data_IF_912957494647
#
_entry.id   IF_912957494647
#
_cell.length_a   1.000
_cell.length_b   1.000
_cell.length_c   1.000
_cell.angle_alpha   90.00
_cell.angle_beta   90.00
_cell.angle_gamma   90.00
#
_symmetry.space_group_name_H-M   'P 1'
#
loop_
_entity.id
_entity.type
_entity.pdbx_description
1 polymer ?
#
# COMPACT_ATOMS: atom_id res chain seq x y z
N UNK A 1 52.16 12.07 -36.71
CA UNK A 1 50.75 12.56 -37.44
C UNK A 1 49.79 10.43 -37.03
N UNK A 2 50.65 9.69 -37.25
CA UNK A 2 50.38 8.46 -36.63
C UNK A 2 49.82 8.14 -35.58
N UNK A 3 50.59 8.52 -34.49
CA UNK A 3 50.05 8.00 -33.03
C UNK A 3 48.48 8.84 -32.52
N UNK A 4 48.09 9.56 -32.84
CA UNK A 4 46.93 10.19 -32.77
C UNK A 4 45.72 9.41 -33.22
N UNK A 5 45.76 8.83 -33.64
CA UNK A 5 44.85 7.78 -34.65
C UNK A 5 44.91 6.57 -33.79
N UNK A 6 45.87 6.07 -33.43
CA UNK A 6 45.65 4.79 -32.10
C UNK A 6 45.19 5.25 -31.05
N UNK A 7 45.02 6.46 -30.66
CA UNK A 7 45.13 6.88 -29.52
C UNK A 7 43.52 7.34 -29.24
N UNK A 8 42.79 7.69 -30.77
CA UNK A 8 41.43 7.93 -30.70
C UNK A 8 40.59 6.75 -30.97
N UNK A 9 41.19 5.63 -31.67
CA UNK A 9 40.28 4.39 -32.07
C UNK A 9 40.13 3.58 -31.05
N UNK A 10 41.48 3.98 -29.69
CA UNK A 10 41.14 2.90 -28.03
C UNK A 10 40.31 4.21 -27.55
N UNK A 11 39.88 5.12 -27.23
CA UNK A 11 39.11 5.71 -27.20
C UNK A 11 37.82 5.15 -27.33
N UNK A 12 37.53 5.54 -28.46
CA UNK A 12 36.22 5.13 -29.07
C UNK A 12 35.55 3.75 -28.87
N UNK A 13 36.50 2.57 -29.17
CA UNK A 13 36.08 1.69 -28.41
C UNK A 13 35.69 1.17 -27.03
N UNK A 14 36.32 2.03 -26.11
CA UNK A 14 36.41 2.41 -24.93
C UNK A 14 34.81 2.59 -24.62
N UNK A 15 34.67 4.42 -25.23
CA UNK A 15 32.97 4.62 -25.70
C UNK A 15 31.93 3.58 -25.57
N UNK A 16 32.37 2.77 -26.86
CA UNK A 16 31.42 1.81 -27.75
C UNK A 16 31.17 0.44 -26.02
N UNK A 17 32.34 0.10 -25.94
CA UNK A 17 32.00 -0.99 -24.53
C UNK A 17 31.34 0.08 -23.23
N UNK A 18 31.70 0.85 -22.74
CA UNK A 18 30.62 1.65 -21.60
C UNK A 18 29.05 1.64 -21.93
N UNK A 19 28.99 1.96 -23.40
CA UNK A 19 27.42 2.24 -23.95
C UNK A 19 26.93 1.10 -24.34
N UNK A 20 27.65 -0.02 -24.95
CA UNK A 20 27.08 -1.19 -24.42
C UNK A 20 26.54 -2.11 -23.51
N UNK A 21 27.56 -2.06 -22.78
CA UNK A 21 27.35 -2.42 -21.42
C UNK A 21 26.22 -1.80 -20.13
N UNK A 22 25.89 -0.58 -20.70
CA UNK A 22 24.51 0.42 -20.48
C UNK A 22 23.40 -0.65 -20.67
N UNK A 23 23.04 -1.43 -21.76
CA UNK A 23 21.80 -1.74 -22.68
C UNK A 23 22.02 -3.39 -22.27
N UNK A 24 23.00 -4.00 -21.59
CA UNK A 24 22.64 -5.25 -20.91
C UNK A 24 22.47 -5.04 -19.30
N UNK A 25 21.47 -4.05 -19.05
CA UNK A 25 20.86 -3.98 -17.84
C UNK A 25 19.71 -4.99 -18.87
N UNK A 26 19.28 -5.97 -18.49
CA UNK A 26 18.55 -6.88 -18.46
C UNK A 26 17.55 -6.70 -17.75
N UNK A 27 16.33 -5.76 -17.69
CA UNK A 27 15.41 -6.33 -16.53
C UNK A 27 15.84 -7.42 -16.47
N UNK A 28 16.23 -7.49 -15.13
CA UNK A 28 16.06 -8.37 -14.03
C UNK A 28 14.72 -8.74 -13.43
N UNK A 29 13.61 -8.41 -14.15
CA UNK A 29 11.79 -9.03 -13.69
C UNK A 29 12.38 -9.90 -12.52
N UNK A 30 12.97 -9.34 -11.22
CA UNK A 30 12.79 -9.76 -9.71
C UNK A 30 11.10 -10.51 -10.06
N UNK A 31 11.26 -11.86 -9.72
CA UNK A 31 10.17 -12.38 -9.39
C UNK A 31 9.27 -11.93 -8.91
N UNK A 32 8.03 -10.89 -9.69
CA UNK A 32 7.02 -10.22 -8.40
C UNK A 32 6.64 -11.23 -7.62
N UNK A 33 6.91 -11.47 -6.38
CA UNK A 33 6.03 -11.81 -5.29
C UNK A 33 5.09 -12.08 -5.46
N UNK A 34 3.76 -12.57 -6.02
CA UNK A 34 2.59 -12.59 -6.40
C UNK A 34 1.82 -12.57 -4.89
N UNK A 35 1.80 -11.39 -4.42
CA UNK A 35 1.23 -10.77 -3.21
C UNK A 35 -0.33 -10.41 -3.50
N UNK A 36 -0.66 -11.66 -3.98
CA UNK A 36 -2.30 -11.18 -4.59
C UNK A 36 -3.14 -11.02 -3.52
N UNK A 37 -3.02 -11.48 -2.28
CA UNK A 37 -3.67 -10.97 -0.29
C UNK A 37 -3.56 -9.59 -0.70
N UNK A 38 -1.68 -8.86 -0.03
CA UNK A 38 -1.19 -7.85 0.03
C UNK A 38 -2.48 -6.75 -1.53
N UNK A 39 -2.19 -7.03 -2.28
CA UNK A 39 -2.84 -6.40 -3.95
C UNK A 39 -3.89 -6.32 -3.36
N UNK A 40 -5.15 -7.40 -3.68
CA UNK A 40 -6.44 -7.29 -2.96
C UNK A 40 -7.14 -6.30 -1.98
N UNK A 41 -6.51 -6.40 -0.64
CA UNK A 41 -6.31 -6.20 0.30
C UNK A 41 -6.24 -4.06 -0.02
N UNK A 42 -4.86 -3.79 -0.42
CA UNK A 42 -4.39 -2.39 -1.12
C UNK A 42 -5.56 -1.77 -1.92
N UNK A 43 -5.87 -2.30 -3.37
CA UNK A 43 -7.43 -2.23 -4.12
C UNK A 43 -8.15 -1.67 -3.24
N UNK A 44 -8.89 -2.66 -2.25
CA UNK A 44 -9.69 -2.09 -1.52
C UNK A 44 -9.84 -0.83 -0.63
N UNK A 45 -8.60 -0.53 -0.48
CA UNK A 45 -8.55 0.50 0.08
C UNK A 45 -8.25 2.06 -0.65
N UNK A 46 -7.75 1.91 -1.90
CA UNK A 46 -7.75 2.73 -2.87
C UNK A 46 -9.54 3.11 -3.27
N UNK A 47 -10.21 2.51 -3.61
CA UNK A 47 -11.24 2.22 -3.96
C UNK A 47 -12.51 2.80 -3.06
N UNK A 48 -11.73 2.93 -1.49
CA UNK A 48 -12.40 3.64 -0.58
C UNK A 48 -11.91 4.89 0.15
N UNK A 49 -10.99 5.00 -0.53
CA UNK A 49 -10.01 6.52 -0.54
C UNK A 49 -11.20 7.85 0.00
N UNK A 50 -12.08 8.07 -0.63
CA UNK A 50 -12.71 9.21 -0.61
C UNK A 50 -14.30 8.55 0.23
N UNK A 51 -14.45 7.63 0.74
CA UNK A 51 -15.46 7.00 1.27
C UNK A 51 -16.10 8.03 2.50
N UNK A 52 -17.03 8.91 3.38
CA UNK A 52 -17.14 9.46 4.38
C UNK A 52 -17.98 8.53 4.96
N UNK A 53 -16.73 9.14 6.26
CA UNK A 53 -17.51 7.93 7.81
C UNK A 53 -18.81 8.47 8.08
N UNK A 54 -19.19 7.63 8.40
CA UNK A 54 -20.30 8.26 9.73
C UNK A 54 -19.87 9.67 10.56
N UNK A 55 -20.65 10.66 11.07
CA UNK A 55 -19.79 11.70 12.18
C UNK A 55 -19.57 11.03 13.57
N UNK A 56 -19.95 10.12 14.13
CA UNK A 56 -19.90 9.29 15.26
C UNK A 56 -18.78 8.57 15.09
N UNK A 57 -18.01 7.74 14.42
CA UNK A 57 -17.27 7.09 13.61
C UNK A 57 -16.09 8.51 13.93
N UNK A 58 -16.64 9.15 12.87
CA UNK A 58 -15.23 10.65 12.55
C UNK A 58 -14.87 11.14 14.16
N UNK A 59 -16.01 11.13 14.64
CA UNK A 59 -15.83 11.73 16.55
C UNK A 59 -14.68 10.86 17.08
N UNK A 60 -15.40 9.62 17.47
CA UNK A 60 -14.49 8.43 17.89
C UNK A 60 -13.07 9.06 17.57
N UNK A 61 -12.79 8.49 16.22
CA UNK A 61 -11.32 8.91 15.72
C UNK A 61 -10.49 9.88 16.14
N UNK A 62 -11.38 10.87 15.95
CA UNK A 62 -10.96 12.35 17.28
C UNK A 62 -10.38 12.05 18.36
N UNK A 63 -11.41 11.66 19.28
CA UNK A 63 -11.17 11.32 21.13
C UNK A 63 -9.76 10.57 20.71
N UNK A 64 -9.77 9.62 20.12
CA UNK A 64 -8.39 8.40 19.67
C UNK A 64 -7.37 9.53 19.57
N UNK A 65 -7.44 9.67 18.81
CA UNK A 65 -6.11 10.81 18.29
C UNK A 65 -5.26 12.00 19.32
N UNK A 66 -6.77 12.87 20.37
CA UNK A 66 -6.11 14.04 21.28
C UNK A 66 -5.86 13.02 22.74
N UNK A 67 -5.63 11.43 22.34
CA UNK A 67 -4.75 10.79 23.54
C UNK A 67 -3.73 10.99 23.49
N UNK A 68 -3.12 10.72 22.18
CA UNK A 68 -2.14 10.59 21.84
C UNK A 68 -1.71 11.26 20.75
N UNK A 69 -0.83 12.60 20.29
CA UNK A 69 -0.92 13.18 19.07
C UNK A 69 0.18 12.46 18.03
N UNK A 70 1.40 12.13 18.60
CA UNK A 70 2.52 10.82 18.11
C UNK A 70 1.77 9.64 17.60
N UNK A 71 0.54 9.47 17.49
CA UNK A 71 -0.66 8.36 17.12
C UNK A 71 -1.34 9.23 15.73
N UNK A 72 -0.75 9.68 15.19
CA UNK A 72 -1.63 9.90 13.89
C UNK A 72 -1.70 9.36 12.80
N UNK A 73 -0.50 8.70 12.42
CA UNK A 73 -0.68 6.97 11.43
C UNK A 73 -1.22 6.09 11.79
N UNK A 74 -1.44 5.86 13.29
CA UNK A 74 -2.44 4.37 13.60
C UNK A 74 -4.28 5.41 13.57
N UNK A 75 -4.47 6.34 13.54
CA UNK A 75 -5.28 7.05 13.53
C UNK A 75 -6.19 7.14 11.98
N UNK A 76 -4.86 7.25 11.22
CA UNK A 76 -5.21 7.66 9.99
C UNK A 76 -5.19 6.12 9.34
N UNK A 77 -4.63 5.16 9.72
CA UNK A 77 -4.93 3.82 9.36
C UNK A 77 -6.22 2.50 9.85
N UNK A 78 -6.94 3.55 10.99
CA UNK A 78 -8.13 3.05 11.67
C UNK A 78 -9.17 3.58 10.73
N UNK A 79 -9.08 5.09 10.15
CA UNK A 79 -9.82 5.74 9.22
C UNK A 79 -10.09 4.91 8.09
N UNK A 80 -8.74 4.65 7.58
CA UNK A 80 -8.24 3.97 6.18
C UNK A 80 -9.19 2.62 6.42
N UNK A 81 -9.35 1.14 7.09
CA UNK A 81 -9.87 0.42 7.47
C UNK A 81 -11.69 0.68 7.53
N UNK A 82 -11.79 1.31 8.20
CA UNK A 82 -13.47 1.68 8.51
C UNK A 82 -14.13 2.42 7.15
N UNK A 83 -12.68 3.04 6.67
CA UNK A 83 -13.51 3.35 4.97
C UNK A 83 -14.09 2.11 4.28
N UNK A 84 -13.18 1.78 3.92
CA UNK A 84 -13.49 -0.03 3.32
C UNK A 84 -14.47 -0.50 4.21
N UNK A 85 -15.13 -0.54 5.36
CA UNK A 85 -15.88 -1.29 5.81
C UNK A 85 -17.27 -0.80 5.89
N UNK A 86 -16.90 0.81 5.41
CA UNK A 86 -18.47 1.43 5.06
C UNK A 86 -18.13 1.60 3.60
N UNK A 87 -17.58 1.30 2.70
CA UNK A 87 -17.95 1.71 1.46
C UNK A 87 -18.85 0.52 0.52
N UNK A 88 -19.95 1.14 0.50
CA UNK A 88 -21.07 1.22 -0.36
C UNK A 88 -21.05 0.49 -1.82
N UNK A 89 -19.65 0.55 -2.26
CA UNK A 89 -19.52 -0.22 -3.94
C UNK A 89 -18.39 -0.96 -3.88
N UNK A 90 -18.08 -1.72 -2.55
CA UNK A 90 -17.66 -3.08 -2.31
C UNK A 90 -19.32 -3.79 -1.87
N UNK A 91 -18.43 -5.23 -2.28
CA UNK A 91 -18.97 -6.38 -2.28
C UNK A 91 -18.93 -6.96 -0.85
N UNK A 92 -20.33 -7.24 -0.46
CA UNK A 92 -20.69 -7.62 1.37
C UNK A 92 -19.16 -9.11 1.50
N UNK A 93 -19.12 -9.54 0.24
CA UNK A 93 -17.77 -10.63 0.67
C UNK A 93 -16.44 -10.04 0.79
N UNK A 94 -16.38 -9.14 -0.28
CA UNK A 94 -14.47 -7.99 -0.07
C UNK A 94 -14.69 -7.60 1.02
N UNK A 95 -15.56 -6.97 1.79
CA UNK A 95 -15.91 -6.14 3.24
C UNK A 95 -15.84 -7.43 4.17
N UNK A 96 -16.48 -8.53 4.29
CA UNK A 96 -16.31 -9.27 4.77
C UNK A 96 -14.54 -9.96 4.85
N UNK A 97 -14.29 -10.05 3.37
CA UNK A 97 -12.91 -10.57 3.30
C UNK A 97 -11.45 -9.54 4.43
N UNK A 98 -12.02 -8.82 3.69
CA UNK A 98 -11.14 -7.55 4.39
C UNK A 98 -11.29 -7.38 5.78
N UNK A 99 -12.23 -7.13 6.39
CA UNK A 99 -12.10 -7.18 7.80
C UNK A 99 -11.96 -8.18 8.56
N UNK A 100 -12.35 -9.75 8.16
CA UNK A 100 -12.08 -10.40 8.99
C UNK A 100 -9.92 -11.03 8.51
N UNK A 101 -9.94 -10.22 7.25
CA UNK A 101 -8.04 -10.39 7.62
C UNK A 101 -6.96 -9.35 8.28
N UNK A 102 -7.86 -8.01 8.55
CA UNK A 102 -7.61 -7.11 9.76
C UNK A 102 -7.78 -7.77 10.57
N UNK A 103 -8.47 -8.74 11.41
CA UNK A 103 -8.79 -9.24 12.93
C UNK A 103 -8.24 -10.05 13.19
N UNK A 104 -6.88 -10.77 12.09
CA UNK A 104 -6.37 -12.26 11.97
C UNK A 104 -5.13 -11.86 11.71
N UNK A 105 -5.02 -10.34 12.39
CA UNK A 105 -3.56 -9.75 11.81
C UNK A 105 -3.46 -8.76 12.62
N UNK A 106 -3.51 -9.17 14.31
CA UNK A 106 -3.56 -8.12 15.40
C UNK A 106 -2.68 -7.50 15.26
N UNK A 107 -3.14 -5.92 15.33
CA UNK A 107 -2.00 -4.49 15.25
C UNK A 107 -2.35 -3.75 16.54
N UNK A 108 -1.44 -3.56 16.95
CA UNK A 108 -1.51 -2.61 18.22
C UNK A 108 -1.96 -0.55 17.76
N UNK A 109 -1.97 -1.18 16.18
CA UNK A 109 -2.93 0.58 15.54
C UNK A 109 -3.97 0.75 15.38
N UNK A 110 -4.77 -1.16 15.24
CA UNK A 110 -5.99 -1.25 15.09
C UNK A 110 -6.54 -2.32 16.29
N UNK A 111 -6.22 -2.62 17.23
CA UNK A 111 -6.77 -2.75 18.65
C UNK A 111 -7.81 -1.85 19.25
N UNK A 112 -7.71 -0.33 18.68
CA UNK A 112 -8.43 1.04 19.07
C UNK A 112 -10.30 0.23 18.45
N UNK A 113 -10.57 -0.22 17.53
CA UNK A 113 -11.30 -0.36 16.36
C UNK A 113 -12.12 -1.36 16.18
N UNK A 114 -11.25 -2.34 16.79
CA UNK A 114 -11.65 -4.21 16.43
C UNK A 114 -13.49 -4.03 17.31
N UNK A 115 -13.75 -3.84 17.84
CA UNK A 115 -15.21 -3.85 18.57
C UNK A 115 -16.10 -3.03 17.24
N UNK A 116 -15.27 -1.90 17.02
CA UNK A 116 -16.16 -1.67 15.35
C UNK A 116 -16.05 -2.80 14.40
N UNK A 117 -14.78 -3.15 14.08
CA UNK A 117 -14.83 -4.40 12.69
C UNK A 117 -15.49 -5.46 13.19
N UNK A 118 -15.95 -5.58 14.45
CA UNK A 118 -16.68 -6.98 14.30
C UNK A 118 -18.02 -6.45 14.19
N UNK A 119 -18.52 -5.65 14.62
CA UNK A 119 -19.56 -4.87 14.43
C UNK A 119 -20.23 -4.38 13.38
N UNK A 120 -19.39 -4.42 12.45
CA UNK A 120 -19.84 -3.96 10.97
C UNK A 120 -19.68 -5.45 10.16
N UNK A 121 -18.95 -6.09 10.09
CA UNK A 121 -18.86 -7.51 9.66
C UNK A 121 -20.53 -8.18 9.99
N UNK A 122 -20.95 -8.35 11.54
CA UNK A 122 -22.10 -8.79 11.50
C UNK A 122 -23.36 -8.08 10.72
N UNK A 123 -23.31 -7.05 10.64
CA UNK A 123 -24.50 -6.23 9.61
C UNK A 123 -24.46 -7.00 8.18
N UNK A 124 -23.35 -7.15 7.48
CA UNK A 124 -22.63 -7.47 6.30
C UNK A 124 -23.15 -8.67 6.20
N UNK A 125 -23.33 -9.93 6.50
CA UNK A 125 -23.78 -10.95 6.81
C UNK A 125 -25.35 -10.83 6.43
#
# INVERSE_FOLDING_TARGET
>A
MKNIRIKASVLLAALLYCLLSSFTSSAQEIPKVDNVLHDRMYTMMLQSENVVLPKEVAEKLTTINQNNPQKNKAVYLQASVLKVLYNKTLSKNDIAFFGEHILKSPSASIAAINTDIKHLLTLTR
#
